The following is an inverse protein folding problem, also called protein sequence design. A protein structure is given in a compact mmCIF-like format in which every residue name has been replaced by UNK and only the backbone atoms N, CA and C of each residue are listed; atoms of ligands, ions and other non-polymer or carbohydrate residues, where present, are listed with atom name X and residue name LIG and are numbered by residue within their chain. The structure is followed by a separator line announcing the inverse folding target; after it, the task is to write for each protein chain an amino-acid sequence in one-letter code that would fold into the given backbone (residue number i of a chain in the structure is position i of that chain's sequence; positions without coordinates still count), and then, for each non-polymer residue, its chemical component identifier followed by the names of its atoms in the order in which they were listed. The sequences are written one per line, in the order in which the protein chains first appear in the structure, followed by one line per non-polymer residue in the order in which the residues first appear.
data_IF_551488006443
#
_entry.id   IF_551488006443
#
_cell.length_a   1.000
_cell.length_b   1.000
_cell.length_c   1.000
_cell.angle_alpha   90.00
_cell.angle_beta   90.00
_cell.angle_gamma   90.00
#
_symmetry.space_group_name_H-M   'P 1'
#
loop_
_entity.id
_entity.type
_entity.pdbx_description
1 polymer ?
#
# COMPACT_ATOMS: atom_id res chain seq x y z
N UNK A 1 10.02 -25.64 0.39
CA UNK A 1 9.28 -24.97 -0.04
C UNK A 1 9.84 -24.25 -1.52
N UNK A 2 9.16 -23.63 -2.48
CA UNK A 2 10.15 -23.35 -3.71
C UNK A 2 10.47 -21.71 -2.97
N UNK A 3 11.85 -21.96 -3.16
CA UNK A 3 12.40 -20.27 -2.67
C UNK A 3 12.49 -19.33 -3.80
N UNK A 4 11.47 -18.08 -3.97
CA UNK A 4 10.91 -17.21 -4.23
C UNK A 4 12.72 -16.44 -4.63
N UNK A 5 12.77 -16.70 -5.65
CA UNK A 5 14.62 -15.41 -5.85
C UNK A 5 13.66 -13.77 -6.56
N UNK A 6 13.72 -13.44 -5.26
CA UNK A 6 13.27 -11.77 -5.70
C UNK A 6 15.05 -11.40 -6.48
N UNK A 7 16.08 -12.27 -6.65
CA UNK A 7 17.09 -11.31 -7.18
C UNK A 7 16.35 -11.11 -9.07
N UNK A 8 15.53 -12.18 -9.29
CA UNK A 8 15.56 -11.78 -10.84
C UNK A 8 14.20 -11.62 -11.43
N UNK A 9 13.55 -11.28 -10.03
CA UNK A 9 12.45 -9.97 -10.15
C UNK A 9 12.65 -8.42 -9.85
N UNK A 10 13.60 -8.24 -9.29
CA UNK A 10 13.95 -6.69 -9.24
C UNK A 10 15.05 -6.33 -10.26
N UNK A 11 16.14 -7.52 -10.91
CA UNK A 11 16.40 -7.50 -12.09
C UNK A 11 15.30 -7.13 -13.39
N UNK A 12 14.20 -7.50 -13.50
CA UNK A 12 13.11 -7.72 -14.46
C UNK A 12 12.65 -6.00 -14.44
N UNK A 13 12.76 -5.48 -13.22
CA UNK A 13 12.34 -4.07 -13.33
C UNK A 13 13.38 -2.96 -13.86
N UNK A 14 14.59 -3.18 -13.39
CA UNK A 14 15.52 -2.39 -13.42
C UNK A 14 16.08 -2.34 -14.87
N UNK A 15 15.84 -3.78 -15.69
CA UNK A 15 16.26 -3.93 -17.06
C UNK A 15 15.41 -3.04 -17.78
N UNK A 16 14.02 -2.37 -17.49
CA UNK A 16 13.28 -1.74 -18.41
C UNK A 16 13.65 0.03 -18.05
N UNK A 17 14.20 0.22 -17.39
CA UNK A 17 14.32 1.41 -16.99
C UNK A 17 15.58 2.69 -17.58
N UNK A 18 16.33 2.44 -18.81
CA UNK A 18 17.25 2.90 -19.63
C UNK A 18 17.46 3.18 -21.13
N UNK A 19 15.94 2.67 -21.28
CA UNK A 19 16.02 3.35 -23.03
C UNK A 19 15.27 4.38 -23.19
N UNK A 20 15.65 5.54 -24.53
CA UNK A 20 14.68 6.85 -24.35
C UNK A 20 13.68 6.76 -24.64
N UNK A 21 13.26 5.21 -25.52
CA UNK A 21 12.21 5.18 -26.28
C UNK A 21 10.98 4.55 -25.77
N UNK A 22 11.30 3.95 -23.75
CA UNK A 22 10.21 3.74 -23.48
C UNK A 22 8.45 4.06 -23.61
N UNK A 23 7.49 3.19 -24.46
CA UNK A 23 6.35 3.83 -23.74
C UNK A 23 5.74 4.38 -22.74
N UNK A 24 6.50 4.09 -21.39
CA UNK A 24 6.01 3.51 -20.51
C UNK A 24 6.69 4.51 -19.42
N UNK A 25 5.96 5.76 -18.95
CA UNK A 25 6.41 7.00 -18.03
C UNK A 25 6.49 6.62 -17.34
N UNK A 26 7.67 7.06 -16.61
CA UNK A 26 7.91 7.08 -14.75
C UNK A 26 7.06 6.70 -13.66
N UNK A 27 5.96 7.74 -14.34
CA UNK A 27 5.24 7.84 -13.39
C UNK A 27 4.03 6.49 -12.96
N UNK A 28 3.93 5.96 -14.62
CA UNK A 28 3.19 4.77 -14.36
C UNK A 28 4.31 3.31 -14.04
N UNK A 29 5.37 3.42 -14.30
CA UNK A 29 6.73 2.71 -13.39
C UNK A 29 6.45 2.76 -12.31
N UNK A 30 6.42 3.73 -11.74
CA UNK A 30 6.16 4.32 -10.38
C UNK A 30 5.29 3.74 -9.42
N UNK A 31 4.03 3.66 -10.53
CA UNK A 31 2.71 3.04 -9.95
C UNK A 31 3.05 1.32 -9.85
N UNK A 32 3.00 1.10 -11.09
CA UNK A 32 3.44 -0.60 -11.31
C UNK A 32 4.42 -1.19 -9.88
N UNK A 33 5.29 -0.58 -9.53
CA UNK A 33 6.02 -1.15 -8.43
C UNK A 33 5.34 -0.13 -6.99
N UNK A 34 4.83 0.45 -6.95
CA UNK A 34 3.96 0.56 -5.73
C UNK A 34 3.15 -0.73 -5.39
N UNK A 35 2.24 -1.19 -6.83
CA UNK A 35 1.40 -2.23 -6.71
C UNK A 35 2.00 -3.30 -6.37
N UNK A 36 2.89 -3.58 -6.79
CA UNK A 36 3.81 -4.82 -7.01
C UNK A 36 4.16 -4.77 -5.64
N UNK A 37 4.99 -3.86 -4.74
CA UNK A 37 5.59 -3.47 -3.23
C UNK A 37 4.41 -4.11 -2.74
N UNK A 38 3.29 -3.01 -2.66
CA UNK A 38 1.81 -3.58 -1.96
C UNK A 38 1.54 -5.12 -1.89
N UNK A 39 1.35 -5.55 -2.63
CA UNK A 39 1.52 -7.71 -2.93
C UNK A 39 2.22 -8.63 -2.78
N UNK A 40 3.47 -7.61 -2.50
CA UNK A 40 4.50 -8.55 -2.44
C UNK A 40 4.46 -8.10 -0.22
N UNK A 41 4.17 -7.13 -0.01
CA UNK A 41 4.34 -6.79 1.40
C UNK A 41 2.59 -7.76 2.03
N UNK A 42 1.63 -7.85 1.28
CA UNK A 42 0.59 -8.81 1.18
C UNK A 42 0.89 -10.00 1.55
N UNK A 43 1.83 -10.77 0.16
CA UNK A 43 2.28 -11.92 0.51
C UNK A 43 3.08 -12.45 1.82
N UNK A 44 3.71 -10.94 2.20
CA UNK A 44 4.80 -11.74 2.89
C UNK A 44 4.31 -11.12 4.59
N UNK A 45 3.02 -11.05 4.86
CA UNK A 45 1.95 -10.79 6.37
C UNK A 45 1.75 -12.50 6.36
N UNK A 46 2.66 -12.45 7.94
CA UNK A 46 2.31 -13.26 8.60
C UNK A 46 0.65 -13.83 9.23
N UNK A 47 0.00 -12.83 8.86
CA UNK A 47 -1.51 -12.59 9.64
C UNK A 47 -1.21 -12.56 10.98
N UNK A 48 -0.03 -11.91 11.74
CA UNK A 48 0.40 -11.92 13.05
C UNK A 48 0.17 -9.98 13.15
N UNK A 49 -0.36 -9.67 14.05
CA UNK A 49 -0.21 -8.57 14.50
C UNK A 49 -1.11 -8.29 16.22
N UNK A 50 -0.25 -7.01 16.40
CA UNK A 50 -0.41 -6.69 17.84
C UNK A 50 -0.29 -5.27 17.86
N UNK A 51 -0.33 -4.82 19.16
CA UNK A 51 -0.50 -3.67 19.54
C UNK A 51 0.92 -3.74 20.93
N UNK A 52 2.01 -2.21 21.03
CA UNK A 52 2.59 -1.96 22.63
C UNK A 52 1.74 -2.29 23.56
N UNK A 53 2.12 -2.87 24.47
CA UNK A 53 1.22 -3.14 26.06
C UNK A 53 1.63 -2.09 26.47
N UNK A 54 3.37 -1.73 26.80
CA UNK A 54 3.81 -0.45 27.09
C UNK A 54 4.48 0.47 26.47
N UNK A 55 4.73 1.89 26.82
CA UNK A 55 6.71 2.06 25.89
C UNK A 55 7.61 0.92 25.99
N UNK A 56 8.09 0.94 25.03
CA UNK A 56 9.31 0.37 25.28
C UNK A 56 10.52 1.36 25.77
N UNK A 57 11.55 0.45 26.21
CA UNK A 57 12.71 0.56 27.32
C UNK A 57 13.65 1.75 26.37
N UNK A 58 14.00 3.31 26.95
CA UNK A 58 14.75 3.95 26.22
C UNK A 58 16.23 3.48 26.05
N UNK A 59 16.60 2.89 25.58
CA UNK A 59 17.76 1.99 25.43
C UNK A 59 17.83 1.06 24.27
N UNK A 60 18.86 1.01 23.31
CA UNK A 60 19.21 0.20 22.65
C UNK A 60 18.75 -1.37 22.95
N UNK A 61 18.59 -2.11 22.09
CA UNK A 61 17.96 -3.45 22.64
C UNK A 61 16.32 -2.79 22.93
N UNK A 62 15.59 -2.15 22.25
CA UNK A 62 14.33 -2.47 23.19
C UNK A 62 13.61 -3.39 23.02
N UNK A 63 12.64 -3.85 24.17
CA UNK A 63 12.06 -4.66 24.30
C UNK A 63 10.52 -4.44 24.11
N UNK A 64 10.10 -5.21 23.68
CA UNK A 64 8.17 -5.03 22.51
C UNK A 64 7.22 -6.23 23.56
N UNK A 65 6.54 -5.62 24.74
CA UNK A 65 5.94 -7.12 24.97
C UNK A 65 4.52 -7.51 24.06
N UNK A 66 4.74 -8.34 23.17
CA UNK A 66 3.22 -8.94 22.33
C UNK A 66 2.06 -9.31 23.50
N UNK A 67 1.12 -8.45 23.28
CA UNK A 67 -0.37 -8.46 23.70
C UNK A 67 -1.40 -10.22 23.00
N UNK A 68 -0.71 -10.75 21.98
CA UNK A 68 -1.30 -11.57 21.01
C UNK A 68 -0.84 -13.43 20.97
N UNK A 69 0.00 -13.29 22.13
CA UNK A 69 0.80 -14.51 21.76
C UNK A 69 0.07 -16.12 21.32
N UNK A 70 -0.26 -16.28 20.17
CA UNK A 70 -0.45 -17.68 19.99
C UNK A 70 0.72 -18.51 19.54
N UNK A 71 1.93 -17.98 19.21
CA UNK A 71 3.28 -18.83 18.92
C UNK A 71 4.23 -18.69 20.13
N UNK A 72 4.93 -20.02 19.93
CA UNK A 72 6.01 -19.99 21.05
C UNK A 72 7.23 -19.61 20.76
N UNK A 73 8.03 -19.11 21.82
CA UNK A 73 9.13 -18.08 22.55
C UNK A 73 10.49 -18.27 21.45
N UNK A 74 10.25 -19.01 20.15
CA UNK A 74 11.43 -18.92 19.20
C UNK A 74 10.89 -18.48 17.80
N UNK A 75 9.08 -18.31 17.56
CA UNK A 75 8.99 -18.43 16.03
C UNK A 75 9.13 -17.07 15.25
N UNK A 76 9.21 -16.17 15.85
CA UNK A 76 9.68 -14.26 15.62
C UNK A 76 11.27 -13.81 14.99
N UNK A 77 12.54 -14.47 15.55
CA UNK A 77 13.46 -14.29 15.21
C UNK A 77 14.09 -14.24 14.52
N UNK A 78 14.73 -13.46 13.56
CA UNK A 78 14.93 -12.92 11.73
C UNK A 78 13.82 -12.73 10.98
N UNK A 79 12.49 -12.13 11.65
CA UNK A 79 11.41 -11.46 11.13
C UNK A 79 11.38 -10.55 11.17
N UNK A 80 10.63 -9.47 10.63
CA UNK A 80 10.51 -8.07 10.00
C UNK A 80 9.04 -7.59 11.43
N UNK A 81 9.02 -6.57 12.23
CA UNK A 81 8.30 -6.08 12.45
C UNK A 81 8.00 -4.57 11.47
N UNK A 82 6.84 -4.67 10.79
CA UNK A 82 6.30 -3.12 10.69
C UNK A 82 5.31 -2.27 11.51
N UNK A 83 5.22 -1.64 12.13
CA UNK A 83 4.75 -0.65 12.75
C UNK A 83 3.81 -0.12 11.71
N UNK A 84 2.69 -0.08 11.79
CA UNK A 84 0.73 0.17 11.20
C UNK A 84 -0.03 1.21 11.60
N UNK A 85 0.72 1.82 13.02
CA UNK A 85 0.52 3.44 13.87
C UNK A 85 1.41 3.97 14.40
N UNK A 86 0.64 5.31 14.97
CA UNK A 86 1.90 5.85 15.52
C UNK A 86 2.54 6.85 14.92
N UNK A 87 3.48 7.32 15.44
CA UNK A 87 5.38 8.65 14.58
C UNK A 87 5.68 7.62 14.54
N UNK A 88 5.82 6.64 14.42
CA UNK A 88 6.78 5.71 13.74
C UNK A 88 6.00 4.68 12.71
N UNK A 89 4.80 4.86 12.33
CA UNK A 89 3.81 4.50 11.16
C UNK A 89 4.80 4.25 9.68
N UNK A 90 5.21 2.57 9.30
CA UNK A 90 5.44 2.54 8.37
C UNK A 90 7.57 2.26 8.56
N UNK A 91 7.88 2.47 9.47
CA UNK A 91 9.59 1.84 10.04
C UNK A 91 9.06 0.56 10.52
N UNK A 92 10.19 -0.33 9.85
CA UNK A 92 10.69 -1.41 10.08
C UNK A 92 11.86 -2.02 10.83
N UNK A 93 11.95 -2.96 11.42
CA UNK A 93 12.32 -3.40 12.37
C UNK A 93 12.38 -5.03 12.43
N UNK A 94 13.83 -5.62 12.53
CA UNK A 94 14.47 -6.65 12.64
C UNK A 94 14.13 -7.01 13.86
N UNK A 95 13.72 -8.30 14.31
CA UNK A 95 13.03 -8.74 15.63
C UNK A 95 14.51 -9.78 15.85
N UNK A 96 14.88 -9.45 16.73
CA UNK A 96 16.00 -10.59 17.50
C UNK A 96 16.07 -10.92 18.30
N UNK A 97 14.84 -11.85 18.88
CA UNK A 97 14.20 -12.45 19.69
C UNK A 97 14.84 -13.44 20.03
N UNK A 98 15.90 -13.56 20.66
CA UNK A 98 16.47 -14.75 21.03
C UNK A 98 16.20 -15.59 22.28
N UNK A 99 15.70 -15.21 23.31
CA UNK A 99 15.56 -15.25 24.79
C UNK A 99 14.04 -16.27 24.85
N UNK A 100 14.30 -17.08 25.17
CA UNK A 100 13.17 -18.24 25.09
C UNK A 100 11.92 -17.59 26.45
N UNK A 101 11.78 -16.61 26.55
CA UNK A 101 11.38 -15.94 28.36
C UNK A 101 10.16 -15.47 27.81
N UNK A 102 9.02 -15.85 27.30
CA UNK A 102 7.87 -15.12 27.30
C UNK A 102 6.84 -14.29 25.98
N UNK A 103 6.22 -13.27 26.18
CA UNK A 103 5.32 -12.55 25.13
C UNK A 103 6.25 -11.59 24.98
N UNK A 104 7.51 -11.03 24.39
CA UNK A 104 7.99 -9.93 24.33
C UNK A 104 9.29 -10.43 23.32
N UNK A 105 8.79 -9.68 22.07
CA UNK A 105 9.35 -9.27 20.66
C UNK A 105 11.05 -8.16 21.44
N UNK A 106 12.35 -8.83 20.96
CA UNK A 106 13.26 -7.99 21.40
C UNK A 106 13.91 -7.20 20.23
N UNK A 107 14.39 -6.07 20.39
CA UNK A 107 14.49 -5.36 18.90
C UNK A 107 15.70 -4.62 19.07
N UNK A 108 16.95 -4.75 18.08
CA UNK A 108 18.04 -4.37 18.35
C UNK A 108 18.33 -2.53 18.12
N UNK A 109 17.43 -2.31 18.52
CA UNK A 109 16.89 -0.83 18.15
C UNK A 109 16.43 0.33 19.22
N UNK A 110 16.77 1.68 19.70
CA UNK A 110 15.72 2.41 20.19
C UNK A 110 14.54 2.64 19.79
N UNK A 111 13.52 1.93 19.66
CA UNK A 111 12.08 2.03 19.45
C UNK A 111 11.56 3.17 20.36
N UNK A 112 12.07 3.55 21.25
CA UNK A 112 11.55 4.64 22.48
C UNK A 112 11.97 6.09 21.64
N UNK A 113 13.34 6.06 21.15
CA UNK A 113 13.84 7.67 20.24
C UNK A 113 13.42 7.69 18.98
N UNK A 114 12.85 6.40 18.50
CA UNK A 114 12.16 6.37 17.28
C UNK A 114 10.39 6.52 17.05
N UNK A 115 9.90 6.69 18.31
CA UNK A 115 8.78 7.34 18.26
C UNK A 115 7.64 6.77 18.85
N UNK A 116 8.08 5.03 18.97
CA UNK A 116 7.05 3.76 19.44
C UNK A 116 6.45 4.22 20.71
N UNK A 117 5.35 4.18 21.10
CA UNK A 117 4.23 4.19 22.18
C UNK A 117 3.44 2.78 22.48
N UNK A 118 2.95 3.09 24.06
CA UNK A 118 2.19 1.99 23.89
C UNK A 118 0.78 2.38 23.66
N UNK A 119 0.20 1.11 23.09
CA UNK A 119 -1.12 1.15 22.12
C UNK A 119 -0.69 1.43 20.62
N UNK A 120 -0.08 1.70 19.75
CA UNK A 120 1.07 1.95 19.06
C UNK A 120 0.57 -0.05 18.05
N UNK A 121 0.13 0.16 17.04
CA UNK A 121 -0.14 -1.56 16.37
C UNK A 121 1.00 -1.55 15.32
N UNK A 122 1.07 -2.83 15.09
CA UNK A 122 2.09 -3.28 14.57
C UNK A 122 1.78 -4.57 14.07
N UNK A 123 2.44 -5.02 12.63
CA UNK A 123 2.46 -6.79 12.08
C UNK A 123 3.84 -6.90 12.32
N UNK A 124 3.88 -8.55 12.02
CA UNK A 124 5.13 -9.28 12.20
C UNK A 124 4.89 -10.02 10.80
N UNK A 125 6.25 -9.36 9.69
CA UNK A 125 6.33 -9.74 8.12
C UNK A 125 7.43 -11.55 8.64
N UNK A 126 6.82 -12.16 7.14
CA UNK A 126 8.70 -12.77 7.19
C UNK A 126 9.11 -12.10 6.42
N UNK A 127 10.73 -12.79 6.93
CA UNK A 127 11.74 -11.88 6.89
C UNK A 127 11.92 -10.98 5.45
N UNK A 128 11.60 -9.67 5.02
CA UNK A 128 12.27 -8.80 4.38
C UNK A 128 13.57 -8.09 4.52
N UNK A 129 14.76 -8.20 5.79
CA UNK A 129 15.34 -7.88 5.61
C UNK A 129 16.63 -8.60 6.19
N UNK A 130 16.78 -9.67 5.61
CA UNK A 130 18.13 -10.58 5.31
C UNK A 130 17.97 -10.45 3.97
N UNK A 131 18.81 -9.42 3.85
CA UNK A 131 19.65 -8.98 2.39
C UNK A 131 20.96 -9.51 2.32
N UNK A 132 21.24 -10.71 1.55
CA UNK A 132 21.95 -11.42 1.41
C UNK A 132 22.86 -11.21 0.34
N UNK A 133 22.72 -10.47 -0.02
CA UNK A 133 24.00 -9.38 -1.12
C UNK A 133 24.76 -8.11 -0.37
N UNK A 134 24.58 -7.68 0.87
CA UNK A 134 25.41 -7.60 1.63
C UNK A 134 25.35 -5.54 1.86
N UNK A 135 24.18 -5.19 1.38
CA UNK A 135 24.14 -4.02 1.23
C UNK A 135 23.25 -3.74 3.18
N UNK A 136 24.04 -3.02 3.72
CA UNK A 136 23.73 -3.14 5.49
C UNK A 136 22.42 -1.61 5.51
N UNK A 137 21.30 -2.27 5.85
CA UNK A 137 20.13 -1.42 6.22
C UNK A 137 20.68 -0.12 7.94
N UNK A 138 21.72 0.03 7.59
CA UNK A 138 22.41 0.68 8.75
C UNK A 138 21.52 1.84 9.34
N UNK A 139 20.12 2.12 9.24
CA UNK A 139 19.58 3.28 9.18
C UNK A 139 19.61 4.25 9.29
N UNK A 140 20.46 4.55 8.33
CA UNK A 140 20.31 5.96 7.29
C UNK A 140 19.89 5.96 6.42
N UNK A 141 19.16 5.15 5.12
CA UNK A 141 18.57 5.69 3.97
C UNK A 141 17.89 4.03 3.56
N UNK A 142 17.24 2.60 4.33
CA UNK A 142 16.41 2.10 4.31
C UNK A 142 15.50 2.09 5.52
N UNK A 143 14.91 3.14 6.33
CA UNK A 143 14.05 2.76 7.14
C UNK A 143 12.23 3.08 6.74
N UNK A 144 12.33 3.86 6.02
CA UNK A 144 11.20 4.15 5.48
C UNK A 144 10.77 3.29 4.13
N UNK A 145 10.13 2.11 4.64
CA UNK A 145 9.17 1.65 3.81
C UNK A 145 7.70 3.03 3.67
N UNK A 146 7.59 2.95 2.26
CA UNK A 146 6.52 3.70 1.95
C UNK A 146 5.39 2.66 2.09
N UNK A 147 4.46 2.84 3.42
CA UNK A 147 3.12 2.41 3.41
C UNK A 147 2.19 2.68 2.83
N UNK A 148 1.79 2.12 1.16
CA UNK A 148 0.87 2.74 0.78
C UNK A 148 -0.39 1.97 1.22
N UNK A 149 -1.28 2.97 1.42
CA UNK A 149 -2.70 2.09 2.01
C UNK A 149 -3.54 1.88 0.69
N UNK A 150 -4.33 0.83 0.67
CA UNK A 150 -4.91 0.33 -0.53
C UNK A 150 -6.17 0.44 0.27
N UNK A 151 -7.56 0.25 -0.14
CA UNK A 151 -9.26 0.39 -0.45
C UNK A 151 -10.08 -0.07 -1.13
N UNK A 152 -10.67 -0.99 -1.40
CA UNK A 152 -11.76 -0.99 -2.62
C UNK A 152 -12.74 -0.87 -2.23
N UNK A 153 -13.87 -0.49 -2.89
CA UNK A 153 -15.04 -0.69 -2.74
C UNK A 153 -15.92 -0.64 -3.66
N UNK A 154 -17.14 -0.52 -3.48
CA UNK A 154 -18.16 -0.51 -5.01
C UNK A 154 -19.46 0.68 -4.63
N UNK A 155 -19.92 1.41 -5.78
CA UNK A 155 -20.55 2.43 -5.46
C UNK A 155 -21.70 2.02 -6.89
N UNK A 156 -22.78 2.80 -6.53
CA UNK A 156 -23.74 2.71 -7.83
C UNK A 156 -24.15 4.05 -8.51
N UNK A 157 -23.60 4.68 -9.43
CA UNK A 157 -24.01 6.10 -10.01
C UNK A 157 -25.32 6.25 -10.01
N UNK A 158 -25.45 7.58 -10.09
CA UNK A 158 -26.54 8.45 -9.71
C UNK A 158 -27.36 9.62 -10.67
N UNK A 159 -26.09 9.80 -12.04
CA UNK A 159 -26.18 10.42 -13.16
C UNK A 159 -26.16 11.68 -12.87
N UNK A 160 -25.43 12.17 -11.22
CA UNK A 160 -25.48 13.62 -11.06
C UNK A 160 -24.24 13.98 -11.29
N UNK A 161 -24.14 15.29 -11.65
CA UNK A 161 -22.76 16.43 -11.22
C UNK A 161 -22.48 16.12 -10.38
N UNK A 162 -21.11 15.43 -10.10
CA UNK A 162 -20.56 15.55 -8.68
C UNK A 162 -20.90 14.78 -7.43
N UNK A 163 -21.01 13.23 -7.86
CA UNK A 163 -21.49 12.74 -7.02
C UNK A 163 -20.23 12.35 -5.93
N UNK A 164 -20.40 12.41 -4.93
CA UNK A 164 -19.17 11.97 -3.49
C UNK A 164 -19.06 10.54 -3.28
N UNK A 165 -18.16 9.79 -3.08
CA UNK A 165 -17.56 8.82 -3.04
C UNK A 165 -16.90 8.80 -1.45
N UNK A 166 -17.11 8.36 -0.32
CA UNK A 166 -17.11 8.46 0.31
C UNK A 166 -16.73 7.23 1.21
N UNK A 167 -15.67 7.60 2.26
CA UNK A 167 -15.70 6.49 3.60
C UNK A 167 -14.42 5.57 3.28
N UNK A 168 -13.40 6.41 2.05
CA UNK A 168 -12.08 5.83 2.55
C UNK A 168 -11.61 6.34 3.12
N UNK A 169 -10.65 5.80 4.51
CA UNK A 169 -9.81 6.03 5.15
C UNK A 169 -8.62 6.56 5.29
N UNK A 170 -8.65 7.26 4.18
CA UNK A 170 -7.05 7.98 3.90
C UNK A 170 -7.45 8.90 2.75
N UNK A 171 -6.73 9.92 2.43
CA UNK A 171 -7.00 10.95 1.48
C UNK A 171 -6.54 10.07 0.22
N UNK A 172 -6.88 9.64 -0.79
CA UNK A 172 -6.66 9.17 -2.03
C UNK A 172 -5.47 9.67 -3.02
N UNK A 173 -4.72 9.26 -3.43
CA UNK A 173 -3.01 9.68 -4.72
C UNK A 173 -3.63 9.07 -6.02
N UNK A 174 -4.18 8.05 -5.68
CA UNK A 174 -4.36 7.47 -7.06
C UNK A 174 -5.88 6.56 -7.14
N UNK A 175 -6.86 6.71 -7.95
CA UNK A 175 -8.23 5.95 -8.19
C UNK A 175 -8.19 5.87 -9.14
N UNK A 176 -8.46 4.55 -9.28
CA UNK A 176 -9.35 3.38 -10.71
C UNK A 176 -10.48 2.75 -10.51
N UNK A 177 -11.22 2.92 -11.32
CA UNK A 177 -12.58 2.88 -11.31
C UNK A 177 -13.23 2.02 -12.39
N UNK A 178 -13.90 0.88 -12.57
CA UNK A 178 -14.11 0.14 -13.35
C UNK A 178 -15.77 0.21 -13.21
N UNK A 179 -16.78 -0.46 -14.82
CA UNK A 179 -18.29 -0.86 -14.34
C UNK A 179 -18.01 -2.59 -13.44
N UNK A 180 -18.98 -2.79 -12.66
CA UNK A 180 -19.26 -4.04 -12.48
C UNK A 180 -20.10 -4.55 -13.60
N UNK A 181 -19.29 -5.52 -14.19
CA UNK A 181 -20.77 -5.94 -15.30
C UNK A 181 -20.01 -7.73 -15.14
N UNK A 182 -21.24 -8.25 -15.28
CA UNK A 182 -21.57 -9.72 -15.24
C UNK A 182 -21.15 -10.40 -16.03
N UNK A 183 -21.18 -10.01 -17.38
CA UNK A 183 -20.17 -10.82 -18.49
C UNK A 183 -19.09 -9.76 -19.19
N UNK A 184 -17.75 -10.96 -19.72
CA UNK A 184 -16.77 -10.29 -20.53
C UNK A 184 -16.15 -8.57 -19.96
N UNK A 185 -15.07 -8.25 -19.96
CA UNK A 185 -13.97 -7.01 -20.14
C UNK A 185 -14.86 -6.03 -20.67
N UNK A 186 -15.28 -5.44 -19.44
CA UNK A 186 -15.57 -3.88 -19.19
C UNK A 186 -14.29 -2.89 -19.95
N UNK A 187 -14.55 -2.63 -21.24
CA UNK A 187 -13.64 -1.83 -21.90
C UNK A 187 -13.01 -0.35 -21.39
N UNK A 188 -13.65 0.41 -20.36
CA UNK A 188 -13.57 1.25 -19.67
C UNK A 188 -13.46 1.35 -18.30
N UNK A 189 -12.04 2.10 -18.27
CA UNK A 189 -11.52 2.21 -16.50
C UNK A 189 -10.72 3.62 -16.62
N UNK A 190 -11.65 3.93 -15.64
CA UNK A 190 -11.09 5.71 -15.15
C UNK A 190 -10.32 5.90 -14.35
N UNK A 191 -8.67 6.72 -14.31
CA UNK A 191 -7.72 6.55 -13.61
C UNK A 191 -7.36 8.29 -12.89
N UNK A 192 -7.36 8.21 -12.04
CA UNK A 192 -7.06 10.19 -11.51
C UNK A 192 -6.23 10.03 -10.58
N UNK A 193 -4.78 10.90 -10.74
CA UNK A 193 -3.86 10.98 -9.49
C UNK A 193 -3.80 12.11 -8.98
N UNK A 194 -3.31 12.22 -7.91
CA UNK A 194 -3.17 13.84 -6.87
C UNK A 194 -2.54 14.87 -7.74
N UNK A 195 -1.64 14.30 -8.70
CA UNK A 195 -1.10 15.18 -9.83
C UNK A 195 -1.56 15.45 -10.65
N UNK A 196 -2.74 14.83 -11.46
CA UNK A 196 -3.51 15.56 -12.57
C UNK A 196 -4.19 16.87 -12.28
N UNK A 197 -4.12 17.38 -13.31
CA UNK A 197 -4.54 19.06 -13.50
C UNK A 197 -5.93 19.25 -13.16
N UNK A 198 -6.61 19.50 -12.06
CA UNK A 198 -8.01 20.06 -12.43
C UNK A 198 -8.93 19.12 -12.28
N UNK A 199 -9.88 18.51 -12.82
CA UNK A 199 -11.15 17.87 -13.34
C UNK A 199 -10.92 16.62 -14.28
N UNK A 200 -9.18 16.73 -14.54
CA UNK A 200 -8.63 15.50 -16.01
C UNK A 200 -8.66 14.07 -15.30
N UNK A 201 -9.19 13.48 -15.68
CA UNK A 201 -8.71 11.66 -15.98
C UNK A 201 -8.41 11.08 -16.75
N UNK A 202 -7.54 9.69 -16.76
CA UNK A 202 -6.94 9.25 -17.84
C UNK A 202 -8.43 8.08 -18.07
N UNK A 203 -8.41 8.00 -19.30
CA UNK A 203 -9.87 7.22 -19.89
C UNK A 203 -9.01 6.07 -20.43
N UNK A 204 -9.28 5.00 -20.14
CA UNK A 204 -9.33 3.52 -20.53
C UNK A 204 -10.51 3.11 -22.00
N UNK A 205 -9.93 3.01 -22.87
CA UNK A 205 -10.97 2.48 -23.81
C UNK A 205 -10.64 1.33 -24.93
N UNK A 206 -11.05 -0.28 -24.26
CA UNK A 206 -10.63 -1.16 -25.13
C UNK A 206 -9.60 -1.67 -24.89
N UNK A 207 -8.53 -2.54 -26.19
CA UNK A 207 -7.35 -3.01 -25.77
C UNK A 207 -6.24 -2.19 -27.05
N UNK A 208 -6.56 -0.58 -26.00
CA UNK A 208 -5.24 0.36 -26.70
C UNK A 208 -5.84 1.73 -26.75
N UNK A 209 -6.98 1.88 -26.39
CA UNK A 209 -7.67 3.43 -26.77
C UNK A 209 -7.17 3.55 -25.38
N UNK A 210 -6.35 4.62 -24.98
CA UNK A 210 -5.99 5.79 -24.09
C UNK A 210 -6.40 7.28 -24.34
N UNK A 211 -7.05 8.06 -23.69
CA UNK A 211 -7.55 9.42 -23.59
C UNK A 211 -7.56 10.30 -22.54
N UNK A 212 -7.35 11.45 -22.23
CA UNK A 212 -7.59 12.27 -20.66
C UNK A 212 -8.93 12.82 -21.60
N UNK A 213 -9.72 12.82 -20.59
CA UNK A 213 -10.93 13.62 -20.58
C UNK A 213 -11.31 14.55 -19.18
N UNK A 214 -12.59 15.26 -19.47
CA UNK A 214 -12.88 16.16 -17.53
C UNK A 214 -13.93 15.58 -17.85
N UNK A 215 -14.19 15.81 -16.00
CA UNK A 215 -15.66 15.37 -15.45
C UNK A 215 -16.15 13.65 -15.73
N UNK A 216 -14.90 13.31 -15.25
CA UNK A 216 -14.66 11.66 -15.28
C UNK A 216 -14.80 11.46 -13.62
N UNK A 217 -13.52 11.71 -12.72
CA UNK A 217 -12.91 11.80 -11.40
C UNK A 217 -12.61 13.52 -11.48
N UNK A 218 -13.48 14.26 -10.43
CA UNK A 218 -13.17 15.27 -10.54
C UNK A 218 -12.37 15.76 -9.26
N UNK A 219 -12.27 15.11 -8.14
CA UNK A 219 -11.05 14.95 -7.12
C UNK A 219 -10.87 14.08 -6.51
N UNK A 220 -10.12 14.47 -5.90
CA UNK A 220 -9.39 13.51 -4.87
C UNK A 220 -9.48 13.67 -3.33
N UNK A 221 -10.71 13.90 -2.46
CA UNK A 221 -10.54 14.10 -1.31
C UNK A 221 -10.18 13.87 -0.05
N UNK A 222 -10.36 13.90 1.06
CA UNK A 222 -9.63 13.73 2.26
C UNK A 222 -10.27 12.45 2.91
N UNK A 223 -11.27 11.80 2.36
CA UNK A 223 -11.92 10.53 2.78
C UNK A 223 -12.74 9.71 2.09
N UNK A 224 -12.12 10.31 0.48
CA UNK A 224 -12.79 10.04 -0.89
C UNK A 224 -12.19 10.38 -2.02
N UNK A 225 -13.12 10.42 -2.86
CA UNK A 225 -13.08 11.40 -3.87
C UNK A 225 -14.79 11.70 -4.47
N UNK A 226 -14.85 12.47 -5.69
CA UNK A 226 -15.74 13.11 -6.87
C UNK A 226 -15.90 12.56 -7.85
N UNK A 227 -16.99 11.97 -8.80
CA UNK A 227 -16.97 11.46 -9.73
C UNK A 227 -17.97 12.32 -10.60
N UNK A 228 -18.20 12.05 -11.97
CA UNK A 228 -19.11 12.81 -12.56
C UNK A 228 -19.86 12.22 -13.42
N UNK A 229 -21.01 12.12 -14.00
CA UNK A 229 -21.33 11.63 -15.56
C UNK A 229 -21.02 12.37 -17.08
N UNK A 230 -20.03 12.72 -17.06
CA UNK A 230 -19.60 13.89 -18.18
C UNK A 230 -20.42 14.54 -18.91
N UNK A 231 -21.40 14.63 -17.72
CA UNK A 231 -23.01 15.89 -18.77
C UNK A 231 -24.07 15.05 -19.40
N UNK A 232 -23.97 13.25 -19.76
CA UNK A 232 -24.68 12.73 -20.62
C UNK A 232 -25.15 11.41 -19.80
N UNK A 233 -25.06 11.52 -18.71
CA UNK A 233 -25.35 10.39 -17.95
C UNK A 233 -24.26 8.67 -18.46
N UNK A 234 -23.14 9.10 -18.24
CA UNK A 234 -21.61 8.48 -19.11
C UNK A 234 -21.20 7.97 -17.80
N UNK A 235 -20.39 6.98 -18.11
CA UNK A 235 -19.03 6.47 -17.28
C UNK A 235 -18.25 7.77 -16.76
N UNK A 236 -18.06 7.90 -15.39
CA UNK A 236 -18.40 6.22 -14.71
C UNK A 236 -19.05 6.90 -13.46
N UNK A 237 -20.15 7.77 -13.93
CA UNK A 237 -21.22 7.93 -13.26
C UNK A 237 -22.90 7.55 -14.01
N UNK A 238 -22.69 6.76 -14.50
CA UNK A 238 -24.18 6.45 -15.47
C UNK A 238 -25.14 5.91 -14.31
N UNK A 239 -26.24 6.65 -14.20
CA UNK A 239 -27.01 6.23 -13.62
C UNK A 239 -27.60 4.67 -13.12
N UNK A 240 -27.93 4.11 -12.28
CA UNK A 240 -28.30 2.89 -11.63
C UNK A 240 -26.94 1.78 -11.84
N UNK A 241 -26.11 2.10 -12.58
CA UNK A 241 -25.23 1.04 -12.77
C UNK A 241 -24.45 1.39 -11.93
N UNK A 242 -23.84 0.21 -11.46
CA UNK A 242 -22.65 -0.45 -9.70
C UNK A 242 -21.11 0.10 -11.05
N UNK A 243 -20.40 0.04 -9.98
CA UNK A 243 -19.01 0.08 -10.31
C UNK A 243 -18.49 -0.64 -9.02
N UNK A 244 -16.79 -0.89 -9.25
CA UNK A 244 -15.94 -1.33 -8.87
C UNK A 244 -14.92 0.00 -8.32
N UNK A 245 -14.45 0.17 -7.72
CA UNK A 245 -12.97 1.16 -7.30
C UNK A 245 -12.01 0.59 -6.47
N UNK A 246 -10.64 1.12 -6.83
CA UNK A 246 -9.42 1.06 -5.87
C UNK A 246 -9.29 2.23 -5.58
N UNK A 247 -8.40 2.58 -4.44
CA UNK A 247 -8.02 3.91 -4.02
C UNK A 247 -6.05 3.30 -3.24
N UNK A 248 -5.59 4.69 -3.33
CA UNK A 248 -4.23 4.48 -3.25
C UNK A 248 -3.93 5.51 -2.51
N UNK A 249 -3.45 5.23 -1.23
CA UNK A 249 -2.90 6.37 -0.73
C UNK A 249 -1.64 6.58 0.25
#
# INVERSE_FOLDING_TARGET
MPQFDLTNFNRFILDTENDADSPDNEELMQQYMYNIVGLLILMLDTGISGSATADPTNVANSVFTDAAAVWTDDLHNGRTLLMTSGTCKGLFYKINDTDDAGNTLTINDNLFAEGVRNGDTYKILYDLIDNLDGHDHDGVNSRKGIVSSIYTGTYTGDGSLGQAIAGVPFPPKYVRIWRHAPIDFVYNSFEKLDQTWGDLAYQHIGAGGHATDSDQINSLNSDGFTVDDAGVDADPNANGIPYDYLALG
#
